data_IF_071129048756
#
_entry.id   IF_071129048756
#
_cell.length_a   1.000
_cell.length_b   1.000
_cell.length_c   1.000
_cell.angle_alpha   90.00
_cell.angle_beta   90.00
_cell.angle_gamma   90.00
#
_symmetry.space_group_name_H-M   'P 1'
#
loop_
_entity.id
_entity.type
_entity.pdbx_description
1 polymer ?
#
# COMPACT_ATOMS: atom_id res chain seq x y z
N UNK A 1 8.66 28.90 -12.46
CA UNK A 1 10.07 28.38 -11.72
C UNK A 1 9.40 27.04 -11.17
N UNK A 2 9.65 25.96 -12.07
CA UNK A 2 9.77 24.92 -11.30
C UNK A 2 11.57 24.72 -10.50
N UNK A 3 10.46 23.90 -8.66
CA UNK A 3 11.89 23.12 -8.44
C UNK A 3 11.64 22.10 -8.32
N UNK A 4 12.96 21.36 -9.19
CA UNK A 4 13.19 20.00 -9.36
C UNK A 4 13.93 19.80 -7.90
N UNK A 5 12.98 18.63 -6.75
CA UNK A 5 12.95 18.14 -5.65
C UNK A 5 13.68 16.79 -6.20
N UNK A 6 15.51 16.75 -5.88
CA UNK A 6 15.99 15.73 -5.74
C UNK A 6 16.19 15.17 -4.50
N UNK A 7 15.46 13.81 -5.01
CA UNK A 7 15.93 12.83 -3.18
C UNK A 7 17.45 12.27 -3.65
N UNK A 8 18.03 12.90 -2.39
CA UNK A 8 19.61 12.31 -2.57
C UNK A 8 19.68 11.15 -1.64
N UNK A 9 19.33 9.78 -2.98
CA UNK A 9 19.94 8.54 -2.31
C UNK A 9 21.43 8.75 -2.24
N UNK A 10 21.63 8.63 -0.98
CA UNK A 10 23.30 8.25 -0.86
C UNK A 10 23.51 7.21 -1.06
N UNK A 11 24.52 7.13 -2.11
CA UNK A 11 25.08 5.26 -2.21
C UNK A 11 25.66 4.83 -1.18
N UNK A 12 25.33 4.25 -0.56
CA UNK A 12 25.85 3.03 -0.03
C UNK A 12 25.33 2.02 0.02
N UNK A 13 26.93 1.18 -0.71
CA UNK A 13 27.04 -0.06 -1.17
C UNK A 13 26.58 -1.00 0.19
N UNK A 14 25.53 -1.60 0.99
CA UNK A 14 25.85 -3.06 1.57
C UNK A 14 24.14 -3.17 1.97
N UNK A 15 24.37 -4.24 1.11
CA UNK A 15 22.72 -4.94 1.24
C UNK A 15 21.63 -4.68 2.51
N UNK A 16 20.68 -3.80 2.34
CA UNK A 16 19.94 -3.27 3.53
C UNK A 16 18.57 -2.97 2.72
N UNK A 17 17.59 -3.33 4.06
CA UNK A 17 16.31 -3.15 3.27
C UNK A 17 16.12 -1.78 3.30
N UNK A 18 15.25 -0.78 2.82
CA UNK A 18 14.52 0.30 2.68
C UNK A 18 13.61 0.20 4.14
N UNK A 19 14.16 0.37 5.32
CA UNK A 19 13.36 0.53 6.65
C UNK A 19 12.55 1.74 6.45
N UNK A 20 12.12 2.34 5.29
CA UNK A 20 11.28 3.76 5.93
C UNK A 20 10.65 3.70 7.63
N UNK A 21 11.11 4.00 8.52
CA UNK A 21 10.78 3.83 9.62
C UNK A 21 9.81 4.65 9.51
N UNK A 22 8.82 4.18 10.25
CA UNK A 22 7.53 5.27 10.84
C UNK A 22 8.08 6.70 11.43
N UNK A 23 7.91 7.95 10.91
CA UNK A 23 8.61 8.66 11.17
C UNK A 23 7.36 8.98 12.90
N UNK A 24 8.10 8.50 13.69
CA UNK A 24 7.28 8.77 15.07
C UNK A 24 7.86 9.96 15.15
N UNK A 25 6.63 11.09 15.07
CA UNK A 25 7.03 12.26 15.32
C UNK A 25 7.89 12.89 15.89
N UNK A 26 9.44 13.33 15.56
CA UNK A 26 10.30 13.58 16.70
C UNK A 26 10.28 15.18 16.56
N UNK A 27 9.44 15.63 15.50
CA UNK A 27 9.11 17.40 15.73
C UNK A 27 7.78 17.57 15.81
N UNK A 28 6.95 16.63 16.44
CA UNK A 28 5.45 16.92 17.49
C UNK A 28 5.87 16.11 18.30
N UNK A 29 5.92 16.96 19.38
CA UNK A 29 6.17 15.63 20.84
C UNK A 29 5.14 14.58 21.32
N UNK A 30 4.64 13.94 21.06
CA UNK A 30 4.11 12.62 21.56
C UNK A 30 4.77 11.55 21.67
N UNK A 31 5.43 11.64 22.62
CA UNK A 31 6.10 11.09 23.44
C UNK A 31 5.07 11.35 24.87
N UNK A 32 3.55 10.57 25.28
CA UNK A 32 3.56 10.67 26.52
C UNK A 32 4.49 10.46 27.86
N UNK A 33 4.07 11.21 28.51
CA UNK A 33 4.98 11.15 30.05
C UNK A 33 5.62 9.61 30.21
N UNK A 34 5.21 8.79 29.65
CA UNK A 34 5.73 7.38 29.36
C UNK A 34 6.34 6.26 28.47
N UNK A 35 6.51 7.21 27.88
CA UNK A 35 7.44 6.63 26.77
C UNK A 35 6.58 5.46 25.42
N UNK A 36 6.00 5.27 25.44
CA UNK A 36 5.00 4.12 24.94
C UNK A 36 4.95 4.73 23.13
N UNK A 37 5.22 3.73 22.56
CA UNK A 37 5.36 4.47 20.91
C UNK A 37 3.52 4.44 20.49
N UNK A 38 3.15 5.71 19.82
CA UNK A 38 1.37 5.25 20.07
C UNK A 38 1.88 5.86 17.70
N UNK A 39 0.86 4.96 17.53
CA UNK A 39 0.56 5.49 15.81
C UNK A 39 -0.35 6.49 15.72
N UNK A 40 -0.25 7.37 14.45
CA UNK A 40 -1.57 7.82 13.85
C UNK A 40 -2.55 7.05 12.81
N UNK A 41 -3.46 7.01 13.25
CA UNK A 41 -4.36 6.31 12.29
C UNK A 41 -5.68 6.87 11.78
N UNK A 42 -6.06 6.80 10.64
CA UNK A 42 -7.31 7.87 9.96
C UNK A 42 -8.74 6.97 9.86
N UNK A 43 -9.56 7.57 10.42
CA UNK A 43 -10.70 6.83 10.32
C UNK A 43 -12.11 7.66 10.46
N UNK A 44 -12.76 7.49 8.85
CA UNK A 44 -14.01 8.27 8.56
C UNK A 44 -15.45 7.54 9.08
N UNK A 45 -16.18 8.91 9.58
CA UNK A 45 -17.74 8.91 10.50
C UNK A 45 -18.23 9.76 9.83
N UNK A 46 -19.62 9.08 9.89
CA UNK A 46 -20.87 10.41 9.69
C UNK A 46 -20.93 11.72 9.95
N UNK A 47 -20.70 12.64 9.28
CA UNK A 47 -20.29 13.67 9.87
C UNK A 47 -21.64 14.04 11.23
N UNK A 48 -22.72 13.79 11.33
CA UNK A 48 -24.31 13.58 11.76
C UNK A 48 -23.46 12.90 13.04
N UNK A 49 -22.78 11.83 13.17
CA UNK A 49 -22.30 10.92 14.26
C UNK A 49 -21.08 11.69 14.90
N UNK A 50 -20.80 13.05 14.66
CA UNK A 50 -19.27 13.62 15.02
C UNK A 50 -18.98 14.19 16.58
N UNK A 51 -19.60 14.76 16.97
CA UNK A 51 -19.98 15.31 18.69
C UNK A 51 -20.04 14.13 19.11
N UNK A 52 -20.75 13.13 19.20
CA UNK A 52 -21.01 11.85 20.25
C UNK A 52 -19.68 11.33 19.99
N UNK A 53 -18.95 10.83 19.03
CA UNK A 53 -17.62 10.29 19.03
C UNK A 53 -16.54 10.87 19.66
N UNK A 54 -16.54 12.20 19.02
CA UNK A 54 -15.71 13.03 19.97
C UNK A 54 -15.62 13.43 21.67
N UNK A 55 -17.47 12.85 22.37
CA UNK A 55 -17.53 13.50 23.64
C UNK A 55 -17.42 11.81 24.09
N UNK A 56 -17.31 10.61 23.64
CA UNK A 56 -18.14 9.68 24.16
C UNK A 56 -17.15 8.20 23.74
N UNK A 57 -16.10 8.98 22.60
CA UNK A 57 -15.62 7.97 22.09
C UNK A 57 -16.32 6.94 20.70
N UNK A 58 -14.91 6.05 20.11
CA UNK A 58 -15.81 4.32 19.82
C UNK A 58 -15.78 3.42 20.57
N UNK A 59 -16.48 2.55 20.53
CA UNK A 59 -16.61 1.83 21.78
C UNK A 59 -16.38 0.34 20.75
N UNK A 60 -15.25 -0.52 20.76
CA UNK A 60 -15.12 -1.83 19.78
C UNK A 60 -16.24 -2.48 19.75
N UNK A 61 -16.95 -2.62 20.49
CA UNK A 61 -18.10 -3.96 20.52
C UNK A 61 -19.05 -3.03 19.63
N UNK A 62 -19.50 -2.03 19.66
CA UNK A 62 -20.46 -1.36 19.05
C UNK A 62 -20.41 -0.93 17.34
N UNK A 63 -18.84 -0.63 16.87
CA UNK A 63 -18.78 -0.28 15.80
C UNK A 63 -17.65 -0.76 15.06
N UNK A 64 -17.17 -1.87 15.78
CA UNK A 64 -16.25 -3.23 14.56
C UNK A 64 -16.86 -3.20 13.27
N UNK A 65 -15.68 -3.59 12.22
CA UNK A 65 -16.32 -3.68 10.97
C UNK A 65 -15.18 -4.94 10.29
N UNK A 66 -14.35 -5.27 11.47
CA UNK A 66 -12.97 -6.34 10.76
C UNK A 66 -13.42 -7.89 11.79
N UNK A 67 -13.06 -8.41 11.66
CA UNK A 67 -12.78 -9.79 12.79
C UNK A 67 -11.52 -10.44 11.94
N UNK A 68 -10.37 -10.64 12.87
CA UNK A 68 -9.28 -11.24 12.34
C UNK A 68 -9.02 -12.23 12.86
N UNK A 69 -7.94 -13.85 12.68
CA UNK A 69 -7.30 -14.44 13.75
C UNK A 69 -5.72 -14.03 13.95
N UNK A 70 -5.73 -14.39 15.47
CA UNK A 70 -4.72 -13.97 15.82
C UNK A 70 -4.76 -14.96 16.76
N UNK A 71 -3.69 -15.43 17.05
CA UNK A 71 -3.00 -16.47 17.97
C UNK A 71 -3.78 -18.28 17.72
N UNK A 72 -4.98 -18.31 16.84
CA UNK A 72 -5.91 -19.31 16.79
C UNK A 72 -7.14 -18.42 17.25
N UNK A 73 -7.02 -16.97 18.21
CA UNK A 73 -8.83 -16.48 18.14
C UNK A 73 -8.96 -15.49 17.47
N UNK A 74 -10.37 -15.52 17.46
CA UNK A 74 -10.90 -13.95 16.63
C UNK A 74 -11.24 -12.77 17.31
N UNK A 75 -10.46 -11.87 16.67
CA UNK A 75 -10.28 -10.21 17.39
C UNK A 75 -11.33 -9.55 16.54
N UNK A 76 -11.86 -9.00 16.91
CA UNK A 76 -12.75 -7.84 16.44
C UNK A 76 -11.92 -6.42 16.61
N UNK A 77 -11.64 -5.28 15.01
CA UNK A 77 -11.21 -4.54 15.08
C UNK A 77 -11.86 -3.48 14.35
N UNK A 78 -11.41 -2.41 14.33
CA UNK A 78 -11.88 -1.27 13.54
C UNK A 78 -11.19 -1.48 12.69
N UNK A 79 -11.12 -1.15 11.47
CA UNK A 79 -10.61 -0.67 9.71
C UNK A 79 -9.90 0.51 9.93
N UNK A 80 -8.98 1.22 10.25
CA UNK A 80 -8.84 2.37 9.79
C UNK A 80 -7.98 2.24 8.77
N UNK A 81 -7.32 3.81 8.46
CA UNK A 81 -6.51 3.89 7.07
C UNK A 81 -5.31 4.36 7.97
N UNK A 82 -3.93 4.14 6.95
CA UNK A 82 -2.95 5.14 7.27
C UNK A 82 -2.44 6.00 6.51
N UNK A 83 -3.15 6.31 5.60
CA UNK A 83 -3.32 7.49 4.86
C UNK A 83 -5.10 7.89 4.28
N UNK A 84 -5.46 9.31 4.88
CA UNK A 84 -7.26 9.77 4.82
C UNK A 84 -7.12 9.77 3.30
N UNK A 85 -6.04 10.09 2.43
CA UNK A 85 -6.54 9.81 0.80
C UNK A 85 -6.48 8.22 0.39
N UNK A 86 -6.15 7.52 0.77
CA UNK A 86 -6.25 6.05 0.72
C UNK A 86 -7.53 5.79 0.46
N UNK A 87 -8.88 6.58 0.84
CA UNK A 87 -9.99 6.56 0.23
C UNK A 87 -10.41 7.98 -0.38
N UNK A 88 -10.51 7.56 -1.56
CA UNK A 88 -10.73 9.25 -2.04
C UNK A 88 -12.09 9.32 -2.20
N UNK A 89 -13.32 8.27 -2.06
CA UNK A 89 -14.58 8.10 -1.83
C UNK A 89 -14.99 9.48 -0.75
N UNK A 90 -14.65 8.70 0.37
CA UNK A 90 -15.00 9.12 2.09
C UNK A 90 -14.09 10.58 1.29
N UNK A 91 -13.06 10.53 1.09
CA UNK A 91 -11.99 11.81 1.20
C UNK A 91 -12.58 13.14 0.63
N UNK A 92 -13.08 13.10 -0.20
CA UNK A 92 -14.39 13.85 -1.08
C UNK A 92 -15.68 14.51 -0.84
N UNK A 93 -16.04 13.18 0.28
CA UNK A 93 -17.74 13.73 0.33
C UNK A 93 -17.82 14.59 1.46
N UNK A 94 -18.69 14.78 1.68
CA UNK A 94 -19.06 16.53 2.54
C UNK A 94 -19.66 15.57 3.66
N UNK A 95 -20.68 14.23 3.53
CA UNK A 95 -21.24 13.55 4.94
C UNK A 95 -20.29 12.74 5.36
N UNK A 96 -19.28 12.99 5.42
CA UNK A 96 -18.36 12.47 6.01
C UNK A 96 -16.73 13.05 7.20
N UNK A 97 -16.76 12.62 7.86
CA UNK A 97 -15.51 13.78 8.77
C UNK A 97 -14.47 12.30 9.19
N UNK A 98 -12.98 12.90 8.23
CA UNK A 98 -12.25 12.11 9.05
C UNK A 98 -11.45 12.01 10.36
N UNK A 99 -11.53 11.62 10.83
CA UNK A 99 -10.46 11.53 12.37
C UNK A 99 -9.31 11.08 12.27
N UNK A 100 -8.65 11.80 12.88
CA UNK A 100 -6.72 11.22 13.32
C UNK A 100 -7.24 10.86 14.43
N UNK A 101 -6.80 9.82 14.82
CA UNK A 101 -6.80 8.90 15.56
C UNK A 101 -5.30 8.28 16.65
N UNK A 102 -4.86 8.73 17.48
CA UNK A 102 -4.03 8.15 18.13
C UNK A 102 -4.03 6.74 18.80
N UNK A 103 -3.57 5.98 19.00
CA UNK A 103 -3.85 4.42 19.02
C UNK A 103 -2.22 3.78 19.38
N UNK A 104 -2.29 3.07 20.68
CA UNK A 104 -1.26 2.07 21.05
C UNK A 104 -0.48 1.59 19.92
N UNK A 105 1.24 1.41 19.49
CA UNK A 105 1.28 0.12 18.54
C UNK A 105 0.73 -1.09 18.95
N UNK A 106 1.34 -1.43 20.12
CA UNK A 106 0.55 -3.08 20.58
C UNK A 106 -0.93 -3.03 20.38
N UNK A 107 -1.81 -2.04 20.30
CA UNK A 107 -3.15 -2.47 19.77
C UNK A 107 -3.34 -2.54 18.52
N UNK A 108 -2.44 -2.13 17.52
CA UNK A 108 -2.57 -1.98 15.98
C UNK A 108 -2.02 -2.82 15.24
N UNK A 109 -2.68 -3.41 14.04
CA UNK A 109 -1.77 -4.26 13.13
C UNK A 109 -2.17 -3.92 11.71
N UNK A 110 -1.18 -4.20 11.04
CA UNK A 110 -2.08 -4.04 9.40
C UNK A 110 -1.76 -5.14 8.62
N UNK A 111 -3.06 -5.24 7.46
CA UNK A 111 -3.28 -5.90 6.69
C UNK A 111 -3.96 -5.23 5.25
N UNK A 112 -3.38 -6.07 4.26
CA UNK A 112 -3.73 -5.92 2.82
C UNK A 112 -4.97 -6.01 2.47
N UNK A 113 -5.92 -4.98 2.93
CA UNK A 113 -7.50 -4.92 2.68
C UNK A 113 -7.80 -5.19 1.16
N UNK A 114 -6.71 -5.33 0.16
CA UNK A 114 -6.57 -5.26 -1.21
C UNK A 114 -6.92 -7.07 -1.33
N UNK A 115 -6.66 -7.76 -0.32
CA UNK A 115 -6.76 -9.46 -0.53
C UNK A 115 -8.08 -9.36 0.39
N UNK A 116 -8.41 -8.81 1.21
CA UNK A 116 -10.32 -8.99 2.07
C UNK A 116 -10.72 -8.41 0.93
N UNK A 117 -10.83 -7.36 0.10
CA UNK A 117 -11.58 -7.33 -0.97
C UNK A 117 -12.20 -8.28 -2.59
N UNK A 118 -10.68 -9.17 -2.21
CA UNK A 118 -10.42 -9.59 -3.71
C UNK A 118 -11.29 -11.28 -2.98
N UNK A 119 -11.54 -11.72 -2.09
CA UNK A 119 -12.11 -12.88 -1.49
C UNK A 119 -13.67 -12.98 -2.23
N UNK A 120 -13.81 -14.21 -2.55
CA UNK A 120 -15.19 -14.51 -3.23
C UNK A 120 -16.39 -14.80 -2.07
N UNK A 121 -16.48 -14.35 -0.80
CA UNK A 121 -16.89 -14.35 0.30
C UNK A 121 -16.22 -14.46 1.51
N UNK A 122 -16.64 -14.32 2.82
CA UNK A 122 -15.80 -14.53 4.13
C UNK A 122 -15.76 -15.74 5.02
N UNK A 123 -15.44 -16.35 3.96
CA UNK A 123 -15.11 -17.81 4.45
C UNK A 123 -13.70 -17.71 4.67
N UNK A 124 -13.08 -18.72 6.25
CA UNK A 124 -11.64 -18.49 6.40
C UNK A 124 -10.73 -19.29 5.51
N UNK A 125 -11.27 -20.32 5.06
CA UNK A 125 -10.21 -20.60 3.50
C UNK A 125 -10.14 -19.39 2.47
N UNK A 126 -11.05 -18.55 2.14
CA UNK A 126 -10.98 -17.69 1.27
C UNK A 126 -10.21 -16.23 1.78
N UNK A 127 -10.39 -16.09 3.14
CA UNK A 127 -9.46 -15.19 4.13
C UNK A 127 -8.25 -15.49 4.76
N UNK A 128 -7.53 -16.83 4.27
CA UNK A 128 -6.06 -17.10 4.23
C UNK A 128 -4.77 -16.51 3.86
N UNK A 129 -5.02 -15.75 2.63
CA UNK A 129 -3.75 -14.68 2.41
C UNK A 129 -4.17 -13.66 3.22
N UNK A 130 -5.26 -13.07 3.50
CA UNK A 130 -5.74 -11.67 3.72
C UNK A 130 -5.18 -11.76 5.94
N UNK A 131 -5.42 -12.98 6.45
CA UNK A 131 -4.87 -13.59 7.75
C UNK A 131 -3.19 -13.21 7.87
N UNK A 132 -2.79 -14.16 6.65
CA UNK A 132 -1.38 -14.23 6.86
C UNK A 132 -0.90 -12.76 6.46
N UNK A 133 -1.03 -11.40 6.08
CA UNK A 133 -0.72 -10.43 5.57
C UNK A 133 -1.34 -9.44 6.92
N UNK A 134 -1.40 -9.94 7.85
CA UNK A 134 -2.12 -9.41 9.09
C UNK A 134 -0.47 -9.51 10.21
N UNK A 135 0.34 -8.34 10.37
CA UNK A 135 1.73 -7.91 10.92
C UNK A 135 1.45 -6.23 11.90
N UNK A 136 2.39 -7.07 12.98
CA UNK A 136 2.15 -5.48 13.96
C UNK A 136 2.53 -4.61 12.99
N UNK A 137 2.17 -3.30 13.80
CA UNK A 137 2.24 -2.17 13.19
C UNK A 137 3.87 -1.83 12.50
N UNK A 138 4.61 -2.11 14.04
CA UNK A 138 6.38 -1.78 14.10
C UNK A 138 6.90 -2.68 13.18
N UNK A 139 6.37 -3.48 12.21
CA UNK A 139 6.69 -4.27 11.37
C UNK A 139 6.35 -4.15 10.07
N UNK A 140 5.69 -3.00 9.67
CA UNK A 140 5.01 -2.81 8.24
C UNK A 140 6.04 -1.79 7.94
N UNK A 141 6.37 -2.42 6.39
CA UNK A 141 6.69 -1.12 5.49
C UNK A 141 6.15 -0.53 4.80
N UNK A 142 6.25 0.78 4.37
CA UNK A 142 5.22 1.80 3.71
C UNK A 142 5.56 0.82 2.27
N UNK A 143 4.64 1.36 1.47
CA UNK A 143 4.33 0.53 0.51
C UNK A 143 4.47 -1.08 -0.25
N UNK A 144 4.17 -2.01 1.22
CA UNK A 144 4.70 -3.37 1.09
C UNK A 144 3.14 -3.79 0.88
N UNK A 145 2.33 -3.16 0.92
CA UNK A 145 0.92 -3.56 0.87
C UNK A 145 -0.07 -2.54 0.03
N UNK A 146 -0.79 -3.04 -0.97
CA UNK A 146 -1.68 -2.32 -2.28
C UNK A 146 -2.79 -1.00 -1.75
N UNK A 147 -3.59 -1.63 -0.82
CA UNK A 147 -4.77 -1.12 0.37
C UNK A 147 -4.18 -1.43 1.65
N UNK A 148 -3.18 -1.09 2.20
CA UNK A 148 -2.53 -0.94 3.93
C UNK A 148 -4.08 -0.80 4.70
N UNK A 149 -4.70 -1.17 5.24
CA UNK A 149 -5.49 -1.43 6.41
C UNK A 149 -5.04 -1.40 7.73
N UNK A 150 -5.23 -0.21 8.75
CA UNK A 150 -4.68 -0.42 10.51
C UNK A 150 -6.32 -1.03 11.29
N UNK A 151 -5.71 -2.23 11.48
CA UNK A 151 -6.76 -3.29 12.30
C UNK A 151 -6.66 -2.54 13.65
N UNK A 152 -7.13 -1.89 14.53
CA UNK A 152 -7.30 -1.31 15.72
C UNK A 152 -8.40 -2.30 16.59
N UNK A 153 -7.60 -2.56 17.44
CA UNK A 153 -7.79 -3.93 18.42
C UNK A 153 -8.60 -3.17 19.92
N UNK A 154 -8.88 -2.01 20.13
CA UNK A 154 -9.05 -1.35 21.35
C UNK A 154 -10.21 -0.51 21.08
N UNK A 155 -10.49 -0.08 22.25
CA UNK A 155 -11.90 1.17 22.33
C UNK A 155 -11.06 2.45 22.17
N UNK A 156 -11.62 3.66 21.32
CA UNK A 156 -11.14 4.93 21.35
C UNK A 156 -11.43 5.60 22.67
N UNK A 157 -11.16 5.95 23.52
CA UNK A 157 -11.41 6.98 24.36
C UNK A 157 -11.33 8.31 23.86
N UNK A 158 -12.53 9.05 24.69
CA UNK A 158 -12.91 10.64 24.45
C UNK A 158 -11.34 11.11 24.77
N UNK A 159 -10.62 12.12 23.31
CA UNK A 159 -9.58 12.64 23.80
C UNK A 159 -8.31 11.93 22.96
N UNK A 160 -8.79 11.05 22.41
CA UNK A 160 -8.16 10.22 21.35
C UNK A 160 -8.04 9.98 20.22
N UNK A 161 -9.15 11.07 19.54
CA UNK A 161 -9.48 11.41 18.79
C UNK A 161 -10.25 12.99 18.55
N UNK A 162 -9.21 13.43 16.96
CA UNK A 162 -9.71 14.84 16.72
C UNK A 162 -10.11 14.82 15.26
N UNK A 163 -10.24 15.99 14.99
CA UNK A 163 -10.94 16.23 13.31
C UNK A 163 -9.48 16.27 12.99
N UNK A 164 -9.41 15.52 11.56
CA UNK A 164 -8.34 15.66 10.72
C UNK A 164 -8.55 17.45 10.25
N UNK A 165 -7.03 18.01 9.99
CA UNK A 165 -7.17 19.22 9.39
C UNK A 165 -6.51 18.75 8.15
N UNK A 166 -6.84 18.58 6.92
CA UNK A 166 -6.29 18.32 5.90
C UNK A 166 -5.37 19.07 5.10
N UNK A 167 -5.15 20.37 5.56
CA UNK A 167 -3.92 20.83 5.45
C UNK A 167 -2.51 20.59 6.34
N UNK A 168 -2.78 20.51 7.57
CA UNK A 168 -1.65 20.43 8.41
C UNK A 168 -1.53 18.72 8.59
N UNK A 169 -2.45 18.08 8.65
CA UNK A 169 -2.28 16.56 9.23
C UNK A 169 -2.53 15.67 7.92
N UNK A 170 -2.53 16.14 7.09
CA UNK A 170 -2.25 14.96 6.06
C UNK A 170 -0.59 14.20 5.49
N UNK A 171 -0.34 13.02 5.71
CA UNK A 171 1.04 12.81 5.45
C UNK A 171 1.80 13.27 4.51
N UNK A 172 2.64 13.45 4.48
CA UNK A 172 3.18 14.54 3.22
C UNK A 172 4.60 13.65 2.22
N UNK A 173 5.00 11.98 3.11
CA UNK A 173 5.29 11.58 2.38
C UNK A 173 5.08 10.60 0.96
N UNK A 174 3.90 10.01 1.12
CA UNK A 174 3.35 9.78 -0.02
C UNK A 174 1.90 10.21 -1.10
N UNK A 175 1.42 10.30 -1.57
CA UNK A 175 0.57 10.72 -1.98
C UNK A 175 -1.31 9.76 -1.71
N UNK A 176 -0.71 8.13 -1.82
CA UNK A 176 -1.67 7.43 -1.19
C UNK A 176 -0.78 6.09 -1.23
N UNK A 177 -1.62 5.28 -0.27
CA UNK A 177 -0.25 3.83 -0.66
C UNK A 177 -0.78 3.04 -1.78
N UNK A 178 -2.02 2.74 -2.37
CA UNK A 178 -1.66 2.17 -4.26
C UNK A 178 -0.98 2.80 -5.02
N UNK A 179 -0.27 4.18 -4.93
CA UNK A 179 0.29 4.48 -6.22
C UNK A 179 1.89 4.22 -5.55
N UNK A 180 2.06 4.19 -4.47
CA UNK A 180 3.15 3.72 -3.52
C UNK A 180 3.41 2.43 -3.91
N UNK A 181 2.70 1.24 -3.33
CA UNK A 181 2.78 -0.10 -4.09
C UNK A 181 3.03 -0.12 -5.33
N UNK A 182 2.70 0.42 -6.19
CA UNK A 182 2.54 0.09 -7.60
C UNK A 182 4.43 0.57 -8.08
N UNK A 183 4.39 1.70 -7.64
CA UNK A 183 5.72 2.96 -7.81
C UNK A 183 6.94 1.38 -7.37
N UNK A 184 6.87 0.65 -5.47
CA UNK A 184 7.64 -0.24 -5.37
C UNK A 184 7.61 -1.30 -6.33
N UNK A 185 6.91 -1.66 -6.37
CA UNK A 185 6.85 -3.08 -7.18
C UNK A 185 7.24 -2.94 -8.56
N UNK A 186 7.35 -1.99 -9.47
CA UNK A 186 8.08 -1.65 -10.82
C UNK A 186 9.26 -1.12 -10.51
N UNK A 187 9.68 -0.64 -8.98
CA UNK A 187 11.29 0.05 -9.00
C UNK A 187 11.88 -1.52 -8.93
N UNK A 188 11.20 -2.29 -8.02
CA UNK A 188 12.13 -3.85 -7.80
C UNK A 188 12.35 -4.42 -9.08
N UNK A 189 11.00 -4.45 -9.58
CA UNK A 189 11.16 -4.95 -11.33
C UNK A 189 12.65 -4.57 -12.00
N UNK A 190 12.52 -3.50 -12.10
CA UNK A 190 13.35 -2.37 -12.38
C UNK A 190 14.99 -2.90 -12.47
N UNK A 191 14.78 -2.97 -10.91
CA UNK A 191 16.15 -3.62 -10.24
C UNK A 191 17.24 -4.77 -10.43
N UNK A 192 15.25 -5.86 -10.64
CA UNK A 192 15.35 -7.61 -10.89
C UNK A 192 16.23 -7.51 -12.19
N UNK A 193 15.65 -7.03 -13.58
CA UNK A 193 15.03 -7.12 -14.53
C UNK A 193 15.47 -5.66 -15.47
N UNK A 194 16.81 -5.81 -16.22
CA UNK A 194 17.14 -4.44 -16.41
C UNK A 194 16.41 -4.08 -18.18
N UNK A 195 15.72 -4.89 -18.23
CA UNK A 195 14.90 -4.99 -19.45
C UNK A 195 13.11 -5.25 -19.66
N UNK A 196 13.14 -4.92 -17.80
CA UNK A 196 11.57 -4.60 -17.33
C UNK A 196 10.72 -4.02 -18.17
N UNK A 197 11.60 -2.55 -18.14
CA UNK A 197 10.43 -1.20 -19.07
C UNK A 197 10.05 -2.18 -20.53
N UNK A 198 11.32 -2.44 -21.15
CA UNK A 198 10.71 -3.05 -22.86
C UNK A 198 9.81 -3.92 -22.72
N UNK A 199 10.00 -5.43 -21.64
CA UNK A 199 9.07 -6.34 -20.89
C UNK A 199 7.34 -5.96 -20.67
N UNK A 200 6.70 -5.02 -19.95
CA UNK A 200 6.05 -4.83 -19.77
C UNK A 200 4.87 -3.58 -21.00
N UNK A 201 5.69 -3.09 -21.61
CA UNK A 201 5.31 -2.20 -23.07
C UNK A 201 5.35 -3.23 -23.84
N UNK A 202 5.93 -3.91 -24.34
CA UNK A 202 5.71 -5.32 -24.91
C UNK A 202 4.53 -5.94 -24.62
N UNK A 203 4.64 -6.40 -23.87
CA UNK A 203 3.08 -7.51 -23.54
C UNK A 203 1.46 -6.56 -23.31
N UNK A 204 2.20 -5.15 -22.98
CA UNK A 204 0.80 -4.51 -23.13
C UNK A 204 0.51 -4.08 -24.27
N UNK A 205 0.99 -3.87 -25.47
CA UNK A 205 0.52 -3.11 -26.53
C UNK A 205 -0.02 -4.70 -27.19
N UNK A 206 1.35 -5.82 -27.39
CA UNK A 206 0.81 -7.14 -27.81
C UNK A 206 -0.49 -7.43 -27.41
N UNK A 207 -1.35 -7.45 -25.91
CA UNK A 207 -2.59 -7.40 -25.82
C UNK A 207 -3.81 -6.65 -26.57
N UNK A 208 -3.03 -5.42 -26.43
CA UNK A 208 -3.75 -4.09 -27.12
C UNK A 208 -4.30 -4.96 -28.74
N UNK A 209 -2.89 -5.18 -29.07
CA UNK A 209 -3.33 -6.02 -30.46
C UNK A 209 -4.24 -7.10 -30.96
N UNK A 210 -3.57 -8.01 -29.77
CA UNK A 210 -4.49 -8.99 -29.96
C UNK A 210 -6.44 -8.56 -29.85
N UNK A 211 -6.41 -7.76 -29.30
CA UNK A 211 -8.13 -6.86 -29.12
C UNK A 211 -8.29 -5.93 -30.68
N UNK A 212 -7.49 -6.10 -31.24
CA UNK A 212 -7.41 -5.24 -32.45
C UNK A 212 -7.63 -3.52 -32.01
N UNK A 213 -7.37 -2.96 -31.00
CA UNK A 213 -7.05 -1.59 -30.53
C UNK A 213 -5.82 -1.07 -31.21
N UNK A 214 -4.70 -1.60 -31.48
CA UNK A 214 -3.61 -1.53 -32.02
C UNK A 214 -3.10 -2.41 -33.67
N UNK A 215 -2.65 -1.82 -34.48
CA UNK A 215 -1.38 -2.69 -35.71
C UNK A 215 -0.35 -2.64 -34.84
N UNK A 216 0.32 -3.99 -34.72
CA UNK A 216 1.00 -4.85 -34.75
C UNK A 216 2.37 -4.86 -36.10
N UNK A 217 3.54 -4.69 -36.35
CA UNK A 217 3.87 -4.91 -36.78
C UNK A 217 5.47 -5.80 -36.47
N UNK A 218 5.92 -7.40 -36.36
CA UNK A 218 6.88 -7.96 -35.87
C UNK A 218 8.26 -8.13 -36.66
N UNK A 219 9.29 -7.90 -36.11
CA UNK A 219 10.42 -8.23 -36.93
C UNK A 219 11.27 -9.19 -36.51
N UNK A 220 10.96 -10.53 -36.58
CA UNK A 220 11.06 -12.12 -35.36
C UNK A 220 13.00 -11.72 -35.53
N UNK A 221 13.88 -11.45 -36.66
CA UNK A 221 15.38 -11.59 -36.77
C UNK A 221 15.78 -10.51 -36.07
N UNK A 222 15.20 -9.19 -35.71
CA UNK A 222 15.50 -8.08 -34.90
C UNK A 222 15.54 -8.37 -33.71
N UNK A 223 14.23 -9.01 -33.43
CA UNK A 223 13.76 -9.13 -32.08
C UNK A 223 12.54 -7.51 -31.37
N UNK A 224 12.17 -6.98 -32.27
CA UNK A 224 11.58 -5.79 -32.47
C UNK A 224 10.11 -5.65 -32.51
N UNK A 225 8.93 -5.10 -32.19
CA UNK A 225 7.92 -4.37 -32.62
C UNK A 225 7.76 -3.04 -32.81
N UNK A 226 6.75 -3.01 -33.60
CA UNK A 226 6.18 -1.40 -33.90
C UNK A 226 4.62 -1.69 -33.66
N UNK A 227 4.28 -0.84 -32.88
CA UNK A 227 3.09 -0.99 -32.77
C UNK A 227 2.30 0.54 -32.68
N UNK A 228 1.06 0.33 -34.25
CA UNK A 228 0.48 2.09 -34.55
C UNK A 228 -0.90 1.71 -33.89
N UNK A 229 -1.15 3.41 -32.77
CA UNK A 229 -2.27 3.30 -32.72
C UNK A 229 -3.33 3.60 -33.74
N UNK A 230 -4.68 3.89 -33.62
CA UNK A 230 -5.18 4.68 -34.40
C UNK A 230 -5.33 6.31 -34.62
N UNK A 231 -4.54 6.57 -33.68
CA UNK A 231 -4.35 8.20 -33.59
C UNK A 231 -3.71 8.71 -34.18
N UNK A 232 -2.85 7.45 -34.80
CA UNK A 232 -1.23 8.07 -35.61
C UNK A 232 0.10 7.49 -34.96
N UNK A 233 -0.08 7.44 -33.37
CA UNK A 233 1.14 7.48 -32.93
C UNK A 233 1.89 5.93 -33.30
N UNK A 234 3.00 6.06 -32.93
CA UNK A 234 4.08 5.00 -32.93
C UNK A 234 4.87 4.45 -31.81
N UNK A 235 5.08 3.18 -31.59
CA UNK A 235 5.72 2.50 -29.83
C UNK A 235 6.60 1.54 -30.82
N UNK A 236 8.21 1.81 -30.51
CA UNK A 236 9.54 0.80 -31.56
C UNK A 236 10.12 -0.12 -29.59
N UNK A 237 9.39 -1.07 -29.65
CA UNK A 237 9.73 -1.87 -28.82
C UNK A 237 10.42 -2.91 -28.91
N UNK A 238 11.39 -3.27 -28.15
CA UNK A 238 12.47 -4.82 -28.18
C UNK A 238 11.54 -5.71 -27.41
N UNK A 239 11.64 -6.77 -28.58
CA UNK A 239 10.61 -7.94 -28.00
C UNK A 239 11.30 -8.98 -27.14
N UNK A 240 11.19 -9.12 -26.20
CA UNK A 240 11.46 -10.00 -25.26
C UNK A 240 11.96 -11.01 -25.01
N UNK A 241 13.24 -11.15 -24.48
CA UNK A 241 13.77 -13.06 -24.72
C UNK A 241 13.57 -13.86 -23.90
N UNK A 242 12.13 -14.36 -23.60
CA UNK A 242 12.00 -14.94 -21.96
C UNK A 242 12.80 -16.01 -21.79
N UNK A 243 13.35 -16.62 -22.28
CA UNK A 243 14.30 -18.17 -21.89
C UNK A 243 15.44 -17.25 -20.75
N UNK A 244 15.78 -15.89 -21.35
CA UNK A 244 17.24 -15.10 -20.27
C UNK A 244 16.20 -15.16 -19.29
N UNK A 245 15.22 -14.94 -18.77
CA UNK A 245 14.41 -14.72 -17.69
C UNK A 245 14.21 -15.95 -16.49
N UNK A 246 14.21 -17.05 -16.93
CA UNK A 246 13.50 -18.42 -16.58
C UNK A 246 14.66 -18.38 -15.35
N UNK A 247 15.96 -18.31 -15.76
CA UNK A 247 17.34 -18.44 -15.49
C UNK A 247 17.65 -17.75 -14.50
N UNK A 248 17.13 -16.29 -14.18
CA UNK A 248 17.67 -15.15 -13.29
C UNK A 248 16.35 -15.57 -12.19
N UNK A 249 15.38 -15.98 -12.13
CA UNK A 249 13.93 -16.33 -10.91
C UNK A 249 14.28 -17.83 -10.38
N UNK A 250 14.99 -19.00 -10.90
CA UNK A 250 15.27 -19.93 -10.95
C UNK A 250 16.76 -19.89 -9.59
N UNK A 251 17.68 -19.29 -10.02
CA UNK A 251 18.88 -18.95 -9.07
C UNK A 251 18.57 -18.03 -7.84
N UNK A 252 17.45 -17.31 -7.79
CA UNK A 252 17.09 -16.68 -6.46
C UNK A 252 16.06 -17.33 -5.27
N UNK A 253 15.12 -18.34 -5.83
CA UNK A 253 14.69 -19.06 -5.23
C UNK A 253 15.30 -20.22 -4.92
N UNK A 254 16.32 -20.52 -5.14
CA UNK A 254 17.88 -21.62 -4.69
C UNK A 254 18.16 -21.17 -3.64
N UNK A 255 18.13 -20.02 -3.20
CA UNK A 255 19.07 -19.17 -2.60
C UNK A 255 18.41 -18.63 -1.18
N UNK A 256 16.48 -18.78 -0.98
CA UNK A 256 16.02 -18.15 0.03
C UNK A 256 16.18 -20.09 0.52
N UNK A 257 16.17 -21.50 -0.12
CA UNK A 257 15.77 -22.29 0.24
C UNK A 257 17.29 -22.97 1.34
N UNK A 258 17.99 -21.98 1.65
CA UNK A 258 19.85 -22.23 1.51
C UNK A 258 19.95 -21.20 3.35
N UNK A 259 19.22 -20.89 3.25
CA UNK A 259 19.52 -19.81 4.54
C UNK A 259 18.50 -20.06 6.17
N UNK A 260 18.07 -21.60 5.99
CA UNK A 260 17.55 -21.50 7.18
C UNK A 260 18.14 -22.46 7.79
#
# INVERSE_FOLDING_TARGET
MVTDFIINTGKNYDHNNYTILIASNRESGAANLWGVPMVEVYYYVRTENLSNILDCGLKLSAYYNREIIMDGDRVMCFSGLLNPKDDPELYKSPGYTCLKIQVKNEKCFIADRFLYENANGLKDSELELYYKSVIPIEKYIFGAYRLPECLITTTILPGEAAVLDKRMDSPVIYTNSEELYINNVLQDLREQLAESDDFLLYYFFDRLAEEKQVEKLENEHKGTAVFKTGTGSTYCIKKPQIERINEKFRLQTYRQDKSV
#
